data_IF_601483381361
#
_entry.id   IF_601483381361
#
_cell.length_a   1.000
_cell.length_b   1.000
_cell.length_c   1.000
_cell.angle_alpha   90.00
_cell.angle_beta   90.00
_cell.angle_gamma   90.00
#
_symmetry.space_group_name_H-M   'P 1'
#
loop_
_entity.id
_entity.type
_entity.pdbx_description
1 polymer ?
#
# COMPACT_ATOMS: atom_id res chain seq x y z
N UNK A 1 3.64 7.61 -3.04
CA UNK A 1 4.88 7.85 -3.31
C UNK A 1 5.89 7.03 -3.20
N UNK A 2 7.35 6.86 -4.05
CA UNK A 2 8.64 5.87 -3.62
C UNK A 2 9.41 6.46 -4.34
N UNK A 3 10.59 6.62 -3.41
CA UNK A 3 11.70 7.12 -3.48
C UNK A 3 12.97 5.85 -3.64
N UNK A 4 13.34 5.65 -5.08
CA UNK A 4 14.20 4.67 -5.56
C UNK A 4 15.54 4.88 -5.78
N UNK A 5 16.68 5.75 -4.83
CA UNK A 5 17.70 6.61 -4.98
C UNK A 5 18.72 5.97 -5.18
N UNK A 6 17.94 4.13 -5.02
CA UNK A 6 19.48 3.74 -5.71
C UNK A 6 19.42 2.89 -7.20
N UNK A 7 18.42 3.66 -7.61
CA UNK A 7 18.00 3.46 -9.04
C UNK A 7 17.74 1.79 -9.56
N UNK A 8 17.11 1.15 -8.59
CA UNK A 8 17.22 -0.30 -8.80
C UNK A 8 16.07 -0.23 -9.97
N UNK A 9 16.37 -1.29 -10.81
CA UNK A 9 14.86 -1.67 -11.89
C UNK A 9 13.61 -2.34 -11.12
N UNK A 10 12.87 -1.94 -10.74
CA UNK A 10 11.90 -2.58 -9.52
C UNK A 10 11.21 -3.73 -10.81
N UNK A 11 11.11 -3.07 -11.86
CA UNK A 11 9.99 -3.84 -12.76
C UNK A 11 10.97 -5.41 -13.71
N UNK A 12 12.24 -4.99 -13.40
CA UNK A 12 13.06 -6.37 -13.80
C UNK A 12 13.51 -7.15 -12.67
N UNK A 13 13.39 -6.73 -11.01
CA UNK A 13 13.71 -7.39 -9.94
C UNK A 13 12.72 -7.61 -9.16
N UNK A 14 11.39 -6.51 -8.98
CA UNK A 14 10.47 -7.12 -7.66
C UNK A 14 9.29 -8.00 -8.07
N UNK A 15 9.21 -8.93 -7.07
CA UNK A 15 7.99 -9.39 -6.75
C UNK A 15 6.42 -8.70 -6.66
N UNK A 16 6.67 -7.43 -5.87
CA UNK A 16 5.97 -6.75 -5.15
C UNK A 16 4.86 -5.85 -5.67
N UNK A 17 5.67 -5.48 -7.39
CA UNK A 17 4.96 -4.46 -7.82
C UNK A 17 4.71 -2.75 -7.41
N UNK A 18 5.48 -2.77 -6.52
CA UNK A 18 5.40 -1.26 -5.38
C UNK A 18 5.33 0.00 -6.51
N UNK A 19 6.07 0.07 -7.64
CA UNK A 19 6.16 0.94 -8.02
C UNK A 19 4.82 0.87 -9.18
N UNK A 20 3.67 0.30 -9.21
CA UNK A 20 2.64 0.56 -9.74
C UNK A 20 1.32 0.90 -8.83
N UNK A 21 1.77 1.49 -7.03
CA UNK A 21 1.18 1.86 -6.61
C UNK A 21 1.29 3.13 -6.12
N UNK A 22 1.90 3.76 -6.91
CA UNK A 22 1.99 5.67 -7.20
C UNK A 22 3.20 5.89 -7.44
N UNK A 23 3.23 7.31 -7.86
CA UNK A 23 4.79 7.76 -8.14
C UNK A 23 6.52 7.40 -7.92
N UNK A 24 7.03 7.30 -8.72
CA UNK A 24 8.30 6.75 -8.07
C UNK A 24 9.23 8.19 -8.47
N UNK A 25 9.92 8.41 -7.84
CA UNK A 25 11.42 9.45 -8.20
C UNK A 25 12.83 8.84 -7.73
N UNK A 26 13.66 8.97 -8.08
CA UNK A 26 14.86 8.82 -8.26
C UNK A 26 15.91 9.82 -7.24
N UNK A 27 15.74 11.13 -7.04
CA UNK A 27 16.59 12.11 -6.78
C UNK A 27 15.61 12.67 -5.47
N UNK A 28 16.44 12.66 -4.15
CA UNK A 28 16.00 13.37 -3.05
C UNK A 28 15.39 15.24 -3.77
N UNK A 29 15.99 15.47 -4.77
CA UNK A 29 15.29 16.77 -5.17
C UNK A 29 13.78 16.91 -5.66
N UNK A 30 13.38 15.78 -5.58
CA UNK A 30 12.25 15.53 -6.50
C UNK A 30 10.96 15.54 -5.37
N UNK A 31 11.38 15.23 -4.46
CA UNK A 31 10.61 14.59 -3.10
C UNK A 31 9.46 15.93 -3.45
N UNK A 32 9.87 17.31 -2.83
CA UNK A 32 8.58 17.95 -2.89
C UNK A 32 7.88 18.25 -3.93
N UNK A 33 8.19 18.73 -5.35
CA UNK A 33 7.69 18.79 -6.54
C UNK A 33 6.75 17.21 -6.69
N UNK A 34 7.23 16.00 -6.47
CA UNK A 34 6.52 15.31 -6.04
C UNK A 34 5.18 14.91 -5.54
N UNK A 35 5.54 15.66 -4.45
CA UNK A 35 4.36 15.55 -3.16
C UNK A 35 2.99 16.50 -4.16
N UNK A 36 3.59 17.44 -4.31
CA UNK A 36 2.88 18.51 -4.60
C UNK A 36 1.78 18.16 -6.04
N UNK A 37 1.68 17.33 -7.01
CA UNK A 37 1.21 16.62 -7.94
C UNK A 37 0.65 15.38 -7.57
N UNK A 38 0.72 14.81 -6.25
CA UNK A 38 0.43 13.63 -5.77
C UNK A 38 -1.00 13.50 -5.89
N UNK A 39 -1.91 14.14 -5.06
CA UNK A 39 -2.85 14.44 -4.85
C UNK A 39 -3.91 14.48 -6.89
N UNK A 40 -3.22 15.40 -7.73
CA UNK A 40 -3.70 14.93 -9.06
C UNK A 40 -3.37 13.63 -9.69
N UNK A 41 -2.68 13.13 -9.36
CA UNK A 41 -2.00 11.92 -9.73
C UNK A 41 -2.93 10.72 -9.33
N UNK A 42 -2.82 10.61 -7.79
CA UNK A 42 -3.62 9.33 -7.16
C UNK A 42 -4.78 8.96 -7.71
N UNK A 43 -5.98 9.22 -8.62
CA UNK A 43 -6.96 8.83 -9.08
C UNK A 43 -5.75 7.93 -10.04
N UNK A 44 -5.18 7.99 -10.78
CA UNK A 44 -4.05 6.43 -11.47
C UNK A 44 -3.54 5.60 -11.18
N UNK A 45 -3.89 5.75 -9.82
CA UNK A 45 -3.16 4.62 -8.69
C UNK A 45 -4.13 3.39 -8.11
N UNK A 46 -5.65 4.57 -7.96
CA UNK A 46 -6.17 3.88 -7.34
C UNK A 46 -6.98 2.37 -7.43
N UNK A 47 -6.74 1.72 -8.93
CA UNK A 47 -7.26 0.49 -9.28
C UNK A 47 -6.23 -0.39 -8.69
N UNK A 48 -4.71 0.04 -9.14
CA UNK A 48 -3.56 -0.53 -8.45
C UNK A 48 -3.87 -0.89 -7.20
N UNK A 49 -3.59 -0.31 -6.32
CA UNK A 49 -3.96 0.21 -4.54
C UNK A 49 -5.11 -0.73 -3.92
N UNK A 50 -5.99 -0.87 -4.98
CA UNK A 50 -7.48 -1.52 -4.47
C UNK A 50 -7.09 -2.76 -4.68
N UNK A 51 -6.47 -3.75 -5.82
CA UNK A 51 -6.11 -4.85 -6.01
C UNK A 51 -4.75 -5.42 -5.07
N UNK A 52 -3.66 -4.47 -5.02
CA UNK A 52 -2.82 -4.44 -3.81
C UNK A 52 -3.41 -5.39 -2.38
N UNK A 53 -4.01 -4.59 -1.93
CA UNK A 53 -4.86 -3.99 -0.62
C UNK A 53 -5.85 -5.73 -1.00
N UNK A 54 -6.32 -5.29 -1.78
CA UNK A 54 -7.56 -7.24 -1.72
C UNK A 54 -6.43 -8.36 -1.77
N UNK A 55 -5.13 -8.47 -2.75
CA UNK A 55 -4.46 -9.54 -2.53
C UNK A 55 -3.44 -9.93 -1.53
N UNK A 56 -2.87 -8.74 -0.98
CA UNK A 56 -1.99 -8.64 0.61
C UNK A 56 -2.98 -8.62 1.56
N UNK A 57 -3.88 -8.33 1.95
CA UNK A 57 -4.58 -7.38 3.42
C UNK A 57 -5.82 -8.53 3.11
N UNK A 58 -6.41 -8.76 2.17
CA UNK A 58 -7.85 -9.76 2.32
C UNK A 58 -8.59 -8.68 2.13
N UNK A 59 -9.45 -9.27 3.70
CA UNK A 59 -10.65 -8.18 4.05
C UNK A 59 -10.63 -7.29 4.90
N UNK A 60 -10.85 -6.05 4.27
CA UNK A 60 -10.18 -4.67 4.92
C UNK A 60 -11.89 -4.28 5.66
N UNK A 61 -12.57 -4.69 5.27
CA UNK A 61 -14.33 -4.47 6.03
C UNK A 61 -13.94 -4.23 7.84
N UNK A 62 -15.01 -3.59 8.40
CA UNK A 62 -15.52 -3.34 9.80
C UNK A 62 -15.83 -4.75 10.25
N UNK A 63 -16.27 -6.04 9.41
CA UNK A 63 -16.60 -7.00 10.13
C UNK A 63 -15.02 -7.95 10.66
N UNK A 64 -13.74 -7.22 10.07
CA UNK A 64 -12.27 -8.01 10.55
C UNK A 64 -12.37 -7.38 11.77
N UNK A 65 -12.77 -6.04 12.19
CA UNK A 65 -12.39 -6.08 13.54
C UNK A 65 -13.45 -6.53 14.47
N UNK A 66 -14.89 -6.35 14.30
CA UNK A 66 -15.73 -7.30 14.45
C UNK A 66 -15.52 -9.07 15.42
N UNK A 67 -14.82 -9.46 14.08
CA UNK A 67 -14.61 -11.00 14.19
C UNK A 67 -13.14 -11.15 14.79
N UNK A 68 -12.42 -10.17 14.96
CA UNK A 68 -11.02 -10.46 15.73
C UNK A 68 -11.61 -9.77 17.23
N UNK A 69 -12.40 -8.83 17.72
CA UNK A 69 -13.12 -8.29 18.82
C UNK A 69 -13.36 -9.91 19.35
N UNK A 70 -14.43 -10.81 18.93
CA UNK A 70 -15.06 -12.00 19.07
C UNK A 70 -13.96 -13.28 19.05
N UNK A 71 -13.00 -13.38 18.60
CA UNK A 71 -11.56 -14.13 18.87
C UNK A 71 -11.25 -13.81 20.30
N UNK A 72 -10.87 -12.37 20.74
CA UNK A 72 -10.77 -12.17 21.89
C UNK A 72 -11.84 -12.09 23.35
N UNK A 73 -12.47 -12.14 22.62
CA UNK A 73 -13.65 -13.04 24.01
C UNK A 73 -13.94 -13.80 24.33
N UNK A 74 -13.63 -14.84 23.06
CA UNK A 74 -13.64 -16.39 22.86
C UNK A 74 -12.46 -17.07 23.96
N UNK A 75 -11.27 -16.52 23.50
CA UNK A 75 -9.93 -16.73 24.22
C UNK A 75 -10.23 -16.21 25.57
N UNK A 76 -10.76 -15.42 26.28
CA UNK A 76 -10.97 -14.98 27.44
C UNK A 76 -11.98 -15.81 28.48
N UNK A 77 -13.08 -16.34 27.50
CA UNK A 77 -13.98 -16.78 28.51
C UNK A 77 -14.16 -18.25 28.66
N UNK A 78 -12.60 -19.25 27.94
CA UNK A 78 -11.98 -20.56 27.99
C UNK A 78 -10.62 -20.00 29.35
N UNK A 79 -10.81 -19.21 30.10
CA UNK A 79 -9.95 -18.90 31.49
C UNK A 79 -10.52 -18.86 32.26
#
# INVERSE_FOLDING_TARGET
MFLNHDNVDWRATDDHDFWTQGQVVEEFGDILPALDRAFTLQPSFEAGQRLYIAETVGETGPATAVRAAQAVLALAAWT
#
